data_IF_840409311230
#
_entry.id   IF_840409311230
#
_cell.length_a   1.000
_cell.length_b   1.000
_cell.length_c   1.000
_cell.angle_alpha   90.00
_cell.angle_beta   90.00
_cell.angle_gamma   90.00
#
_symmetry.space_group_name_H-M   'P 1'
#
loop_
_entity.id
_entity.type
_entity.pdbx_description
1 polymer ?
#
# COMPACT_ATOMS: atom_id res chain seq x y z
N UNK A 1 5.33 -17.42 15.45
CA UNK A 1 3.79 -17.42 15.22
C UNK A 1 3.38 -18.31 17.06
N UNK A 2 3.19 -17.66 17.86
CA UNK A 2 2.74 -18.67 19.51
C UNK A 2 2.22 -19.49 19.21
N UNK A 3 1.98 -20.63 20.08
CA UNK A 3 1.07 -21.98 19.55
C UNK A 3 -0.12 -21.60 20.53
N UNK A 4 -0.32 -20.34 21.40
CA UNK A 4 -1.50 -20.53 22.12
C UNK A 4 -2.47 -19.92 21.61
N UNK A 5 -3.21 -21.26 21.98
CA UNK A 5 -4.63 -21.19 21.51
C UNK A 5 -5.35 -20.20 22.55
N UNK A 6 -6.00 -19.36 22.98
CA UNK A 6 -6.83 -18.21 23.56
C UNK A 6 -7.86 -19.13 23.28
N UNK A 7 -8.74 -19.65 23.78
CA UNK A 7 -9.94 -19.84 24.03
C UNK A 7 -10.82 -18.46 23.93
N UNK A 8 -10.85 -17.77 24.52
CA UNK A 8 -11.02 -16.41 24.57
C UNK A 8 -10.55 -15.07 24.40
N UNK A 9 -10.74 -14.12 23.29
CA UNK A 9 -10.47 -12.48 23.07
C UNK A 9 -11.38 -11.72 23.28
N UNK A 10 -10.75 -10.61 23.65
CA UNK A 10 -11.44 -8.86 23.52
C UNK A 10 -11.14 -8.32 22.48
N UNK A 11 -11.97 -8.18 21.32
CA UNK A 11 -11.57 -7.50 20.54
C UNK A 11 -12.15 -5.74 20.36
N UNK A 12 -11.70 -4.96 20.54
CA UNK A 12 -12.38 -3.39 20.35
C UNK A 12 -12.26 -3.12 18.74
N UNK A 13 -13.34 -2.38 18.46
CA UNK A 13 -13.60 -1.85 17.56
C UNK A 13 -14.64 -0.59 17.00
N UNK A 14 -13.99 0.49 16.03
CA UNK A 14 -15.41 0.81 15.46
C UNK A 14 -16.41 0.45 15.34
N UNK A 15 -17.60 0.40 15.23
CA UNK A 15 -18.97 0.72 14.62
C UNK A 15 -18.91 0.96 13.27
N UNK A 16 -18.97 -0.30 12.31
CA UNK A 16 -18.48 0.05 10.92
C UNK A 16 -17.22 -0.98 10.40
N UNK A 17 -15.99 -0.72 11.53
CA UNK A 17 -14.84 -1.03 11.19
C UNK A 17 -14.86 -2.85 10.84
N UNK A 18 -13.34 -3.03 10.34
CA UNK A 18 -13.43 -4.89 10.12
C UNK A 18 -12.76 -5.44 11.86
N UNK A 19 -12.89 -6.40 11.77
CA UNK A 19 -12.06 -7.55 12.50
C UNK A 19 -11.69 -8.38 11.54
N UNK A 20 -10.81 -9.23 12.57
CA UNK A 20 -10.14 -10.48 12.07
C UNK A 20 -9.33 -11.37 13.45
N UNK A 21 -9.49 -12.46 13.40
CA UNK A 21 -8.50 -12.89 14.04
C UNK A 21 -7.72 -14.37 12.97
N UNK A 22 -6.56 -14.81 13.73
CA UNK A 22 -5.77 -15.90 13.16
C UNK A 22 -6.35 -16.97 14.15
N UNK A 23 -7.10 -18.10 13.23
CA UNK A 23 -7.16 -19.41 13.67
C UNK A 23 -6.30 -20.57 12.90
N UNK A 24 -5.78 -21.73 13.63
CA UNK A 24 -5.22 -22.65 13.57
C UNK A 24 -5.82 -23.65 12.84
N UNK A 25 -5.82 -24.50 12.12
CA UNK A 25 -6.19 -25.57 11.95
C UNK A 25 -6.64 -27.23 12.52
N UNK A 26 -5.01 -27.14 13.00
CA UNK A 26 -4.17 -28.44 13.33
C UNK A 26 -3.32 -29.01 11.85
N UNK A 27 -3.79 -30.50 12.80
CA UNK A 27 -3.49 -31.70 11.42
C UNK A 27 -4.56 -31.40 10.54
N UNK A 28 -5.54 -30.59 10.53
CA UNK A 28 -6.61 -30.50 9.14
C UNK A 28 -6.97 -29.68 8.56
N UNK A 29 -5.65 -29.43 7.65
CA UNK A 29 -5.78 -27.85 7.25
C UNK A 29 -7.32 -27.79 6.95
N UNK A 30 -8.12 -28.37 6.27
CA UNK A 30 -9.17 -28.18 5.71
C UNK A 30 -10.63 -28.03 6.04
N UNK A 31 -10.27 -28.38 7.42
CA UNK A 31 -11.58 -28.44 8.33
C UNK A 31 -12.66 -27.42 8.44
N UNK A 32 -13.89 -27.54 7.99
CA UNK A 32 -14.72 -26.63 8.13
C UNK A 32 -14.49 -25.76 9.37
N UNK A 33 -14.73 -24.55 9.63
CA UNK A 33 -14.60 -23.74 10.70
C UNK A 33 -15.90 -22.85 10.46
N UNK A 34 -16.61 -23.32 12.03
CA UNK A 34 -18.11 -22.89 11.78
C UNK A 34 -18.18 -21.70 12.38
N UNK A 35 -18.79 -20.59 12.31
CA UNK A 35 -19.26 -19.49 12.78
C UNK A 35 -20.66 -18.72 12.19
N UNK A 36 -20.71 -17.98 12.84
CA UNK A 36 -21.96 -16.66 12.35
C UNK A 36 -21.71 -16.47 10.60
N UNK A 37 -23.04 -16.07 10.03
CA UNK A 37 -22.75 -15.45 8.45
C UNK A 37 -22.15 -14.52 8.67
N UNK A 38 -21.71 -14.35 7.17
CA UNK A 38 -20.95 -13.41 6.89
C UNK A 38 -19.49 -13.41 7.17
N UNK A 39 -19.44 -14.00 7.84
CA UNK A 39 -17.55 -14.33 7.69
C UNK A 39 -16.64 -14.72 6.43
N UNK A 40 -15.52 -13.94 6.41
CA UNK A 40 -14.77 -14.18 5.23
C UNK A 40 -13.58 -15.20 5.87
N UNK A 41 -13.14 -16.13 4.97
CA UNK A 41 -11.93 -16.69 4.92
C UNK A 41 -10.85 -16.80 4.45
N UNK A 42 -9.90 -16.86 5.13
CA UNK A 42 -8.32 -16.80 3.72
C UNK A 42 -7.31 -18.00 4.39
N UNK A 43 -6.96 -18.60 3.79
CA UNK A 43 -6.10 -19.44 3.73
C UNK A 43 -4.34 -18.67 3.44
N UNK A 44 -3.82 -18.78 5.01
CA UNK A 44 -2.74 -17.37 5.37
C UNK A 44 -1.10 -18.32 4.53
N UNK A 45 -0.50 -17.64 3.34
CA UNK A 45 0.31 -18.99 3.05
C UNK A 45 1.52 -18.48 3.96
N UNK A 46 2.19 -19.62 4.29
CA UNK A 46 3.30 -19.70 5.06
C UNK A 46 4.35 -19.59 3.64
N UNK A 47 5.61 -18.45 4.91
CA UNK A 47 6.90 -17.94 3.92
C UNK A 47 7.83 -18.60 4.44
N UNK A 48 8.92 -19.24 4.15
CA UNK A 48 10.32 -19.52 4.78
C UNK A 48 11.55 -18.26 4.40
N UNK A 49 11.68 -17.61 5.42
CA UNK A 49 12.61 -16.20 5.14
C UNK A 49 13.99 -16.92 5.53
N UNK A 50 14.79 -16.93 4.73
CA UNK A 50 16.13 -17.31 5.14
C UNK A 50 17.15 -16.22 5.12
N UNK A 51 16.84 -15.67 4.77
CA UNK A 51 17.60 -14.21 4.68
C UNK A 51 16.68 -13.07 4.96
N UNK A 52 16.60 -12.39 6.78
CA UNK A 52 16.04 -11.68 7.35
C UNK A 52 16.28 -10.15 7.09
N UNK A 53 15.06 -8.74 6.90
CA UNK A 53 15.37 -7.69 6.85
C UNK A 53 16.14 -6.82 7.48
N UNK A 54 16.72 -7.75 8.60
CA UNK A 54 17.99 -7.31 9.34
C UNK A 54 18.34 -8.17 10.35
N UNK A 55 19.62 -8.25 11.39
CA UNK A 55 20.21 -8.68 12.01
C UNK A 55 19.39 -8.77 13.15
N UNK A 56 19.08 -7.96 13.67
CA UNK A 56 17.47 -8.36 14.88
C UNK A 56 16.65 -9.28 14.64
N UNK A 57 16.39 -9.69 13.12
CA UNK A 57 15.32 -10.72 13.16
C UNK A 57 16.12 -11.81 12.48
N UNK A 58 15.10 -13.09 13.06
CA UNK A 58 15.57 -14.67 12.77
C UNK A 58 15.13 -15.08 11.36
N UNK A 59 15.78 -15.54 10.63
CA UNK A 59 15.29 -16.08 9.24
C UNK A 59 14.20 -17.10 10.39
N UNK A 60 13.16 -18.10 9.35
CA UNK A 60 12.04 -18.59 9.79
C UNK A 60 10.77 -18.67 8.81
N UNK A 61 10.12 -19.29 9.38
CA UNK A 61 8.31 -18.99 8.95
C UNK A 61 7.45 -17.88 9.22
N UNK A 62 7.51 -17.58 8.72
CA UNK A 62 6.17 -16.26 8.08
C UNK A 62 5.19 -16.26 7.81
N UNK A 63 3.92 -15.82 7.38
CA UNK A 63 3.05 -15.70 6.96
C UNK A 63 2.60 -14.36 6.46
N UNK A 64 1.94 -14.21 5.49
CA UNK A 64 1.53 -12.89 4.99
C UNK A 64 0.64 -13.13 3.63
N UNK A 65 0.79 -13.70 2.41
CA UNK A 65 -0.61 -13.74 1.88
C UNK A 65 -1.20 -15.14 1.67
N UNK A 66 -2.85 -13.98 1.79
CA UNK A 66 -4.20 -14.37 1.82
C UNK A 66 -4.90 -14.78 0.45
N UNK A 67 -5.08 -16.23 0.90
CA UNK A 67 -5.55 -16.44 -0.52
C UNK A 67 -7.15 -16.78 0.28
N UNK A 68 -8.38 -16.96 -1.00
CA UNK A 68 -9.55 -16.72 -0.29
C UNK A 68 -9.94 -18.36 -0.20
N UNK A 69 -10.24 -18.48 1.05
CA UNK A 69 -10.03 -20.16 1.25
C UNK A 69 -11.34 -20.80 0.74
N UNK A 70 -10.78 -22.38 0.11
CA UNK A 70 -11.83 -22.86 -0.44
C UNK A 70 -11.09 -24.31 -0.65
N UNK A 71 -11.90 -25.56 -0.84
CA UNK A 71 -11.42 -26.72 -0.94
C UNK A 71 -10.17 -27.15 -1.38
N UNK A 72 -9.76 -26.34 -2.53
CA UNK A 72 -8.98 -26.67 -3.33
C UNK A 72 -7.25 -26.07 -2.56
N UNK A 73 -7.72 -24.73 -1.78
CA UNK A 73 -5.94 -24.46 -1.20
C UNK A 73 -6.10 -24.25 0.13
N UNK A 74 -7.21 -24.88 0.75
CA UNK A 74 -7.29 -25.40 2.24
C UNK A 74 -5.98 -26.21 2.79
N UNK A 75 -5.44 -26.63 2.49
CA UNK A 75 -4.70 -27.26 2.36
C UNK A 75 -3.11 -27.04 2.50
N UNK A 76 -3.07 -26.04 1.87
CA UNK A 76 -1.67 -25.13 1.89
C UNK A 76 -1.11 -24.65 3.03
N UNK A 77 -2.22 -23.85 4.18
CA UNK A 77 -2.04 -23.71 5.13
C UNK A 77 -2.85 -23.88 6.57
N UNK A 78 -2.15 -24.09 7.61
CA UNK A 78 -2.93 -24.69 8.64
C UNK A 78 -3.69 -23.35 9.44
N UNK A 79 -3.31 -21.84 9.05
CA UNK A 79 -3.68 -20.65 9.19
C UNK A 79 -4.17 -20.51 8.17
N UNK A 80 -5.33 -19.99 9.33
CA UNK A 80 -6.99 -19.16 8.57
C UNK A 80 -6.84 -18.15 8.96
N UNK A 81 -7.24 -17.23 8.25
CA UNK A 81 -7.55 -15.74 8.80
C UNK A 81 -8.99 -15.84 8.89
N UNK A 82 -9.64 -15.32 9.51
CA UNK A 82 -11.41 -14.91 9.07
C UNK A 82 -11.53 -13.66 9.69
N UNK A 83 -12.21 -12.60 8.82
CA UNK A 83 -12.47 -11.17 9.12
C UNK A 83 -13.78 -11.23 8.93
N UNK A 84 -14.59 -10.24 9.20
CA UNK A 84 -15.75 -9.96 9.42
C UNK A 84 -15.86 -8.46 9.96
N UNK A 85 -17.18 -7.52 9.25
CA UNK A 85 -17.29 -6.63 10.05
C UNK A 85 -18.58 -6.98 11.16
N UNK A 86 -18.43 -6.49 12.23
CA UNK A 86 -18.91 -6.41 13.36
C UNK A 86 -20.24 -5.16 13.46
N UNK A 87 -21.75 -5.83 12.92
CA UNK A 87 -22.96 -5.05 13.72
C UNK A 87 -23.65 -4.87 14.72
N UNK A 88 -22.81 -5.48 15.89
CA UNK A 88 -24.00 -5.79 17.28
C UNK A 88 -22.31 -6.16 18.28
N UNK A 89 -22.07 -5.67 19.17
CA UNK A 89 -21.52 -6.35 20.48
C UNK A 89 -21.76 -7.36 20.73
N UNK A 90 -21.64 -8.08 20.44
CA UNK A 90 -22.20 -10.16 20.95
C UNK A 90 -20.76 -10.85 20.70
N UNK A 91 -20.61 -11.75 21.51
CA UNK A 91 -19.32 -12.39 21.30
C UNK A 91 -19.88 -13.46 19.86
N UNK A 92 -18.52 -13.77 19.13
CA UNK A 92 -18.45 -14.43 18.01
C UNK A 92 -17.41 -15.62 18.28
N UNK A 93 -18.24 -17.00 18.26
CA UNK A 93 -17.95 -17.95 18.49
C UNK A 93 -17.29 -18.40 16.98
N UNK A 94 -16.07 -19.40 17.09
CA UNK A 94 -15.49 -20.25 16.24
C UNK A 94 -15.14 -21.53 16.53
N UNK A 95 -15.60 -21.92 16.11
CA UNK A 95 -15.57 -24.01 16.23
C UNK A 95 -15.19 -24.66 14.85
N UNK A 96 -14.38 -25.68 15.50
CA UNK A 96 -13.76 -26.72 14.66
C UNK A 96 -13.45 -28.04 15.71
N UNK A 97 -14.29 -29.36 15.30
CA UNK A 97 -14.31 -30.04 16.22
C UNK A 97 -14.21 -29.41 17.97
N UNK A 98 -13.25 -30.06 18.46
CA UNK A 98 -13.21 -29.74 19.80
C UNK A 98 -12.20 -28.35 20.20
N UNK A 99 -12.35 -27.57 19.63
CA UNK A 99 -11.59 -26.25 19.63
C UNK A 99 -12.33 -25.11 19.41
N UNK A 100 -12.57 -24.48 20.56
CA UNK A 100 -13.59 -23.11 20.22
C UNK A 100 -12.79 -22.16 20.84
N UNK A 101 -12.97 -21.13 20.08
CA UNK A 101 -12.39 -19.52 20.34
C UNK A 101 -13.54 -18.54 20.69
N UNK A 102 -13.98 -18.06 21.49
CA UNK A 102 -14.77 -17.07 21.64
C UNK A 102 -14.07 -15.92 21.57
N UNK A 103 -14.92 -14.84 20.80
CA UNK A 103 -14.65 -13.25 20.45
C UNK A 103 -15.35 -12.66 21.00
N UNK A 104 -15.22 -11.78 21.95
CA UNK A 104 -16.05 -10.47 22.61
C UNK A 104 -15.78 -9.22 22.06
N UNK A 105 -16.49 -8.89 21.31
CA UNK A 105 -16.58 -7.93 20.02
C UNK A 105 -16.76 -6.91 21.36
N UNK A 106 -16.40 -5.67 21.18
CA UNK A 106 -16.77 -4.84 21.88
C UNK A 106 -16.66 -2.97 21.23
N UNK A 107 -17.39 -2.13 20.91
CA UNK A 107 -17.31 -1.00 20.50
C UNK A 107 -17.03 0.61 21.09
N UNK A 108 -15.79 1.00 20.50
CA UNK A 108 -15.04 1.97 20.90
C UNK A 108 -15.77 2.82 20.41
N UNK A 109 -16.72 3.36 19.63
CA UNK A 109 -17.78 4.23 19.43
C UNK A 109 -17.80 3.95 17.55
N UNK A 110 -18.12 5.46 16.84
CA UNK A 110 -18.55 4.88 15.61
C UNK A 110 -17.29 5.37 14.57
N UNK A 111 -17.02 3.89 13.41
CA UNK A 111 -16.19 4.73 12.38
C UNK A 111 -16.39 5.73 11.76
N UNK A 112 -15.92 6.68 11.20
CA UNK A 112 -15.93 7.81 10.31
C UNK A 112 -14.52 7.79 9.39
N UNK A 113 -15.55 7.66 8.25
CA UNK A 113 -14.06 7.69 7.23
C UNK A 113 -13.05 8.60 7.43
N UNK A 114 -11.75 8.11 6.98
CA UNK A 114 -10.93 8.75 7.52
C UNK A 114 -10.44 10.11 7.01
N UNK A 115 -10.09 10.83 8.22
CA UNK A 115 -9.76 12.22 7.76
C UNK A 115 -8.65 12.27 7.05
N UNK A 116 -7.82 11.71 7.37
CA UNK A 116 -6.68 11.54 6.45
C UNK A 116 -6.18 10.15 5.28
N UNK A 117 -5.59 10.85 4.12
CA UNK A 117 -5.44 9.84 3.09
C UNK A 117 -4.11 8.60 3.20
N UNK A 118 -4.31 7.63 2.83
CA UNK A 118 -2.83 6.75 2.88
C UNK A 118 -2.72 6.53 1.02
N UNK A 119 -2.01 7.61 0.31
CA UNK A 119 -1.94 7.21 -0.62
C UNK A 119 -0.55 6.14 -1.06
N UNK A 120 -0.62 5.53 -1.70
CA UNK A 120 0.14 3.92 -2.17
C UNK A 120 0.37 4.08 -3.67
N UNK A 121 1.20 4.01 -3.90
CA UNK A 121 1.68 3.46 -5.37
C UNK A 121 1.32 2.60 -5.62
N UNK A 122 0.36 2.77 -7.43
CA UNK A 122 0.23 1.21 -8.24
C UNK A 122 0.71 1.50 -9.18
N UNK A 123 0.76 0.69 -9.95
CA UNK A 123 1.75 0.53 -11.25
C UNK A 123 1.04 -0.68 -12.02
N UNK A 124 0.34 -0.29 -13.25
CA UNK A 124 -0.48 -1.13 -14.46
C UNK A 124 1.19 -2.18 -14.99
N UNK A 125 2.08 -1.66 -15.15
CA UNK A 125 3.33 -2.26 -15.88
C UNK A 125 3.75 -3.44 -14.77
N UNK A 126 3.70 -3.27 -13.64
CA UNK A 126 4.05 -4.41 -12.47
C UNK A 126 3.07 -4.91 -12.46
N UNK A 127 1.42 -4.87 -12.04
CA UNK A 127 0.62 -5.59 -12.74
C UNK A 127 0.52 -6.49 -13.47
N UNK A 128 0.97 -6.07 -14.71
CA UNK A 128 1.27 -7.04 -16.04
C UNK A 128 2.28 -8.06 -15.91
N UNK A 129 3.66 -7.78 -14.98
CA UNK A 129 4.60 -8.73 -14.95
C UNK A 129 4.28 -9.67 -13.72
N UNK A 130 2.95 -8.98 -12.96
CA UNK A 130 3.15 -9.64 -11.83
C UNK A 130 2.17 -10.88 -12.23
N UNK A 131 1.20 -10.51 -13.48
CA UNK A 131 0.30 -12.17 -13.97
C UNK A 131 0.81 -12.99 -14.60
N UNK A 132 1.31 -12.54 -15.94
CA UNK A 132 1.94 -12.59 -17.36
C UNK A 132 3.56 -13.33 -17.05
N UNK A 133 3.41 -14.31 -17.57
CA UNK A 133 5.19 -14.78 -17.26
C UNK A 133 5.67 -14.15 -18.86
N UNK A 134 5.11 -13.98 -20.00
CA UNK A 134 5.36 -13.09 -20.90
C UNK A 134 4.68 -12.04 -21.37
N UNK A 135 5.16 -10.79 -22.17
CA UNK A 135 4.46 -9.50 -22.36
C UNK A 135 3.12 -10.15 -22.71
N UNK A 136 1.94 -9.96 -21.80
CA UNK A 136 0.91 -10.31 -22.22
C UNK A 136 -0.15 -8.99 -21.60
N UNK A 137 -1.14 -8.62 -22.24
CA UNK A 137 -2.32 -7.35 -21.87
C UNK A 137 -3.36 -7.99 -20.81
N UNK A 138 -3.05 -7.43 -19.77
CA UNK A 138 -3.86 -7.39 -18.38
C UNK A 138 -5.51 -7.46 -18.57
N UNK A 139 -6.31 -7.79 -18.55
CA UNK A 139 -7.55 -7.32 -18.50
C UNK A 139 -7.52 -6.06 -17.94
N UNK A 140 -8.62 -5.10 -18.01
CA UNK A 140 -8.62 -3.93 -17.21
C UNK A 140 -9.36 -3.21 -16.03
N UNK A 141 -10.02 -4.91 -16.04
CA UNK A 141 -11.36 -5.11 -15.16
C UNK A 141 -10.04 -5.91 -13.85
N UNK A 142 -9.00 -6.35 -14.01
CA UNK A 142 -8.07 -6.59 -12.87
C UNK A 142 -7.20 -5.62 -12.23
N UNK A 143 -6.79 -4.64 -13.28
CA UNK A 143 -6.42 -3.12 -12.26
C UNK A 143 -7.67 -2.56 -11.57
N UNK A 144 -8.87 -2.55 -11.75
CA UNK A 144 -10.25 -1.77 -11.10
C UNK A 144 -9.86 -3.13 -10.15
N UNK A 145 -10.00 -4.00 -10.21
CA UNK A 145 -10.19 -4.92 -8.50
C UNK A 145 -9.06 -4.47 -7.76
N UNK A 146 -7.50 -4.40 -7.56
CA UNK A 146 -6.65 -3.80 -7.50
C UNK A 146 -6.61 -2.58 -6.85
N UNK A 147 -7.72 -1.72 -7.61
CA UNK A 147 -7.69 -0.09 -6.69
C UNK A 147 -9.04 -0.58 -5.75
N UNK A 148 -9.77 -1.27 -6.14
CA UNK A 148 -11.30 -1.65 -5.27
C UNK A 148 -10.80 -2.14 -4.19
N UNK A 149 -9.54 -3.35 -4.27
CA UNK A 149 -9.24 -3.98 -3.08
C UNK A 149 -8.46 -2.55 -2.21
N UNK A 150 -8.06 -1.75 -2.53
CA UNK A 150 -7.37 -0.21 -1.46
C UNK A 150 -8.14 -0.08 -0.97
N UNK A 151 -8.61 0.64 -2.41
CA UNK A 151 -10.01 1.65 -1.81
C UNK A 151 -11.14 0.88 -0.28
N UNK A 152 -11.07 -0.62 -0.56
CA UNK A 152 -11.81 -0.78 1.02
C UNK A 152 -10.65 -1.69 1.96
N UNK A 153 -10.16 -0.71 1.98
CA UNK A 153 -9.01 -0.95 3.25
C UNK A 153 -8.39 1.04 3.60
N UNK A 154 -9.40 1.57 3.04
CA UNK A 154 -9.43 3.03 3.10
C UNK A 154 -7.95 3.60 2.84
N UNK A 155 -7.27 3.01 1.69
CA UNK A 155 -6.04 3.08 0.78
C UNK A 155 -6.28 3.65 -0.55
N UNK A 156 -6.18 5.02 -0.65
CA UNK A 156 -6.23 6.10 -1.77
C UNK A 156 -5.17 5.18 -2.73
N UNK A 157 -5.50 4.33 -4.01
CA UNK A 157 -4.42 4.46 -4.92
C UNK A 157 -3.80 5.69 -5.85
N UNK A 158 -2.41 5.67 -5.40
CA UNK A 158 -2.22 7.01 -6.90
C UNK A 158 -1.09 5.94 -7.73
N UNK A 159 -1.27 6.54 -8.61
CA UNK A 159 -0.12 6.18 -9.95
C UNK A 159 0.64 7.15 -10.28
N UNK A 160 2.19 7.35 -9.63
CA UNK A 160 2.92 8.35 -10.33
C UNK A 160 4.13 7.83 -11.13
N UNK A 161 3.62 6.39 -11.58
CA UNK A 161 4.35 5.43 -12.52
C UNK A 161 3.84 5.01 -13.82
N UNK A 162 2.75 6.11 -14.12
CA UNK A 162 2.11 5.57 -15.02
C UNK A 162 2.68 5.56 -16.47
N UNK A 163 2.41 4.86 -17.46
CA UNK A 163 2.46 5.55 -18.54
C UNK A 163 2.27 7.50 -19.10
N UNK A 164 3.45 7.57 -19.97
CA UNK A 164 3.11 9.26 -20.18
C UNK A 164 1.64 9.56 -20.68
N UNK A 165 1.22 10.71 -20.45
CA UNK A 165 -0.05 10.59 -20.60
C UNK A 165 0.52 11.83 -21.94
N UNK A 166 -0.50 11.29 -23.10
CA UNK A 166 0.03 12.05 -24.00
C UNK A 166 -0.58 13.71 -24.04
N UNK A 167 0.04 14.74 -24.89
CA UNK A 167 -0.11 16.07 -25.11
C UNK A 167 -1.29 15.73 -26.53
N UNK A 168 -2.99 16.49 -26.24
CA UNK A 168 -3.97 16.92 -27.55
C UNK A 168 -4.33 17.84 -27.35
N UNK A 169 -4.38 18.81 -28.09
CA UNK A 169 -4.95 20.26 -28.11
C UNK A 169 -4.78 20.89 -27.03
N UNK A 170 -3.32 21.22 -26.40
CA UNK A 170 -3.00 22.25 -25.51
C UNK A 170 -3.36 21.44 -24.18
N UNK A 171 -3.60 20.05 -24.07
CA UNK A 171 -4.21 19.43 -23.12
C UNK A 171 -3.41 18.41 -22.90
N UNK A 172 -3.67 17.34 -21.62
CA UNK A 172 -3.33 16.28 -21.56
C UNK A 172 -4.22 15.16 -21.54
N UNK A 173 -4.39 14.46 -22.53
CA UNK A 173 -5.10 13.59 -23.12
C UNK A 173 -5.55 12.10 -22.04
N UNK A 174 -6.17 12.91 -21.11
CA UNK A 174 -6.36 12.16 -19.95
C UNK A 174 -7.78 11.14 -20.75
N UNK A 175 -8.38 11.26 -21.46
CA UNK A 175 -9.40 9.98 -22.00
C UNK A 175 -9.07 8.93 -23.36
N UNK A 176 -7.76 8.96 -23.71
CA UNK A 176 -6.77 8.01 -24.20
C UNK A 176 -6.66 6.58 -23.67
N UNK A 177 -7.66 5.76 -24.27
CA UNK A 177 -7.97 4.46 -24.34
C UNK A 177 -9.33 4.16 -23.32
N UNK A 178 -9.82 4.92 -23.52
CA UNK A 178 -11.33 5.30 -23.09
C UNK A 178 -11.99 4.01 -23.06
N UNK A 179 -11.93 3.44 -24.53
CA UNK A 179 -12.46 2.66 -25.38
C UNK A 179 -11.99 0.83 -24.68
N UNK A 180 -11.09 1.05 -24.16
CA UNK A 180 -9.95 -0.36 -23.44
C UNK A 180 -10.71 -0.36 -21.90
N UNK A 181 -11.05 1.06 -21.33
CA UNK A 181 -11.48 0.76 -20.22
C UNK A 181 -9.86 1.23 -19.22
N UNK A 182 -9.38 1.73 -19.33
CA UNK A 182 -7.77 2.02 -18.89
C UNK A 182 -7.44 3.71 -19.02
N UNK A 183 -8.99 4.31 -19.32
CA UNK A 183 -7.90 5.85 -19.77
C UNK A 183 -7.78 6.67 -18.40
N UNK A 184 -6.89 7.95 -18.27
CA UNK A 184 -6.47 7.62 -16.64
C UNK A 184 -8.17 8.78 -15.69
N UNK A 185 -8.84 9.15 -16.68
CA UNK A 185 -10.11 9.39 -15.94
C UNK A 185 -10.68 8.08 -15.64
N UNK A 186 -11.20 7.06 -16.35
CA UNK A 186 -11.99 6.07 -16.08
C UNK A 186 -11.19 5.48 -15.18
N UNK A 187 -9.96 5.72 -14.53
CA UNK A 187 -8.76 4.71 -13.68
C UNK A 187 -8.32 5.76 -12.29
N UNK A 188 -8.72 6.68 -12.46
CA UNK A 188 -7.98 7.75 -11.73
C UNK A 188 -8.75 9.04 -11.01
N UNK A 189 -9.86 9.56 -11.86
CA UNK A 189 -11.02 10.30 -11.65
C UNK A 189 -12.59 9.81 -11.01
N UNK A 190 -12.58 8.76 -11.66
CA UNK A 190 -13.68 8.42 -11.64
C UNK A 190 -14.11 8.25 -10.06
N UNK A 191 -13.16 7.72 -9.19
CA UNK A 191 -13.49 7.26 -7.74
C UNK A 191 -13.52 9.08 -6.98
N UNK A 192 -12.89 10.01 -7.66
CA UNK A 192 -13.16 11.61 -7.18
C UNK A 192 -12.52 11.31 -5.94
N UNK A 193 -11.36 11.34 -5.64
CA UNK A 193 -10.06 11.62 -4.94
C UNK A 193 -9.87 12.67 -4.44
N UNK A 194 -9.31 13.25 -3.20
CA UNK A 194 -8.84 14.31 -2.60
C UNK A 194 -7.56 14.77 -3.47
N UNK A 195 -6.53 13.88 -3.95
CA UNK A 195 -5.61 13.88 -4.41
C UNK A 195 -5.50 13.50 -6.20
N UNK A 196 -5.16 14.08 -6.83
CA UNK A 196 -4.58 13.46 -8.38
C UNK A 196 -3.60 13.62 -8.26
N UNK A 197 -2.61 12.66 -8.77
CA UNK A 197 -0.97 12.26 -8.95
C UNK A 197 -0.80 12.47 -10.44
N UNK A 198 -0.35 13.40 -10.86
CA UNK A 198 0.33 13.43 -12.27
C UNK A 198 1.81 12.85 -12.10
N UNK A 199 2.14 12.39 -13.66
CA UNK A 199 3.10 12.24 -13.55
C UNK A 199 4.58 13.37 -13.75
N UNK A 200 5.85 13.41 -13.47
CA UNK A 200 6.72 13.90 -13.54
C UNK A 200 6.95 14.59 -14.70
N UNK A 201 7.06 15.82 -14.58
CA UNK A 201 7.43 16.58 -16.37
C UNK A 201 9.43 16.13 -16.87
N UNK A 202 9.90 15.76 -16.06
CA UNK A 202 11.07 15.34 -16.34
C UNK A 202 11.13 13.90 -17.15
N UNK A 203 9.86 13.56 -17.16
CA UNK A 203 9.62 11.61 -17.69
C UNK A 203 9.12 12.33 -19.47
N UNK A 204 8.91 13.56 -19.84
CA UNK A 204 8.60 14.32 -20.90
C UNK A 204 9.45 14.57 -22.06
N UNK A 205 9.64 14.14 -23.02
CA UNK A 205 10.81 14.87 -24.01
C UNK A 205 10.91 16.39 -23.95
N UNK A 206 9.56 16.78 -24.18
CA UNK A 206 9.66 18.66 -23.87
C UNK A 206 8.67 18.62 -22.56
N UNK A 207 9.53 19.17 -21.13
CA UNK A 207 8.86 19.14 -20.27
C UNK A 207 7.87 20.76 -19.67
N UNK A 208 8.58 21.50 -21.20
CA UNK A 208 7.55 22.49 -20.67
C UNK A 208 6.20 22.78 -21.46
N UNK A 209 6.42 21.83 -22.87
CA UNK A 209 4.69 21.84 -22.83
C UNK A 209 4.14 20.97 -22.34
N UNK A 210 4.64 19.91 -21.51
CA UNK A 210 3.67 19.04 -20.68
C UNK A 210 3.32 20.25 -19.66
N UNK A 211 4.08 20.82 -18.66
CA UNK A 211 3.57 21.46 -17.71
C UNK A 211 2.46 22.09 -18.45
N UNK A 212 2.93 23.28 -19.39
CA UNK A 212 1.61 23.79 -19.64
C UNK A 212 0.24 23.04 -19.97
N UNK A 213 0.46 22.37 -21.11
CA UNK A 213 -0.58 21.27 -21.00
C UNK A 213 -1.16 20.57 -19.70
N UNK A 214 -0.44 20.33 -18.66
CA UNK A 214 -0.91 19.89 -17.53
C UNK A 214 -1.92 20.73 -17.12
N UNK A 215 -1.41 22.48 -16.92
CA UNK A 215 -1.97 23.07 -15.64
C UNK A 215 -3.48 23.46 -16.70
N UNK A 216 -3.35 23.34 -18.25
CA UNK A 216 -4.61 23.36 -18.73
C UNK A 216 -5.55 22.46 -18.52
N UNK A 217 -5.10 21.25 -18.24
CA UNK A 217 -5.90 20.08 -17.91
C UNK A 217 -6.55 20.13 -16.59
N UNK A 218 -5.62 20.70 -15.48
CA UNK A 218 -5.86 21.00 -13.77
C UNK A 218 -7.03 21.85 -14.00
N UNK A 219 -6.73 22.99 -14.62
CA UNK A 219 -7.91 24.31 -14.78
C UNK A 219 -9.51 24.01 -15.57
N UNK A 220 -9.01 23.19 -16.61
CA UNK A 220 -10.50 22.32 -17.33
C UNK A 220 -10.94 21.57 -16.63
N UNK A 221 -10.81 20.29 -15.82
CA UNK A 221 -10.98 19.31 -15.05
C UNK A 221 -11.52 19.93 -13.11
N UNK A 222 -11.02 21.11 -13.07
CA UNK A 222 -11.50 21.53 -11.88
C UNK A 222 -10.63 21.49 -10.60
N UNK A 223 -9.32 20.66 -11.02
CA UNK A 223 -8.82 20.09 -10.42
C UNK A 223 -7.61 20.72 -8.76
N UNK A 224 -7.84 22.12 -8.75
CA UNK A 224 -6.94 22.96 -8.55
C UNK A 224 -7.45 22.53 -6.79
N UNK A 225 -5.95 22.76 -6.24
CA UNK A 225 -5.80 22.56 -4.87
C UNK A 225 -6.15 20.84 -4.20
N UNK A 226 -6.05 19.62 -5.38
CA UNK A 226 -5.95 18.19 -5.40
C UNK A 226 -5.09 17.90 -6.16
N UNK A 227 -4.66 18.42 -7.58
CA UNK A 227 -3.52 17.71 -8.78
C UNK A 227 -2.39 18.12 -7.86
N UNK A 228 -1.28 17.50 -7.59
CA UNK A 228 0.07 17.07 -7.53
C UNK A 228 0.70 16.30 -7.87
N UNK A 229 2.00 16.75 -8.03
CA UNK A 229 3.11 15.99 -8.55
C UNK A 229 4.22 15.64 -7.31
N UNK A 230 4.79 14.51 -7.25
CA UNK A 230 5.93 14.13 -6.61
C UNK A 230 7.24 14.51 -7.61
N UNK A 231 7.53 15.84 -7.66
CA UNK A 231 8.74 16.31 -8.37
C UNK A 231 9.68 15.80 -8.48
N UNK A 232 10.38 15.23 -7.08
CA UNK A 232 11.50 14.40 -6.80
C UNK A 232 11.22 13.77 -5.59
N UNK A 233 11.91 12.31 -5.64
CA UNK A 233 12.55 11.38 -4.44
C UNK A 233 13.41 11.89 -3.92
N UNK A 234 13.74 11.82 -2.54
CA UNK A 234 14.42 11.86 -1.98
C UNK A 234 15.94 12.82 -2.39
N UNK A 235 15.63 14.00 -2.83
CA UNK A 235 16.76 14.72 -3.75
C UNK A 235 18.03 14.74 -2.42
N UNK A 236 19.20 14.38 -3.09
CA UNK A 236 20.64 14.37 -2.01
C UNK A 236 20.94 15.79 -2.41
N UNK A 237 20.56 16.64 -3.51
CA UNK A 237 21.09 18.45 -3.54
C UNK A 237 20.06 19.24 -4.22
N UNK A 238 19.64 19.89 -3.05
CA UNK A 238 18.87 21.44 -2.85
C UNK A 238 18.89 21.95 -3.67
N UNK A 239 20.23 22.69 -4.35
CA UNK A 239 20.48 23.38 -4.84
C UNK A 239 19.69 22.87 -6.54
N UNK A 240 20.41 21.78 -7.01
CA UNK A 240 19.73 21.52 -8.41
C UNK A 240 17.87 21.32 -8.47
N UNK A 241 17.32 21.21 -7.37
CA UNK A 241 15.86 21.07 -7.15
C UNK A 241 15.34 22.02 -7.71
N UNK A 242 15.90 23.46 -6.96
CA UNK A 242 15.32 24.61 -7.16
C UNK A 242 15.01 25.27 -8.66
N UNK A 243 15.90 25.08 -9.82
CA UNK A 243 15.30 25.74 -10.94
C UNK A 243 13.97 24.58 -11.60
N UNK A 244 14.22 23.32 -11.03
CA UNK A 244 13.08 22.17 -11.82
C UNK A 244 11.88 22.34 -10.91
N UNK A 245 11.95 22.56 -9.39
CA UNK A 245 10.76 23.24 -9.24
C UNK A 245 10.10 24.69 -9.93
N UNK A 246 10.82 25.65 -10.22
CA UNK A 246 10.56 26.33 -10.72
C UNK A 246 10.11 26.76 -11.61
N UNK A 247 9.73 25.76 -12.95
CA UNK A 247 9.23 25.33 -13.88
C UNK A 247 8.14 25.13 -13.40
N UNK A 248 7.55 24.35 -12.54
CA UNK A 248 6.15 24.26 -12.43
C UNK A 248 5.81 25.62 -11.84
N UNK A 249 6.34 26.71 -11.02
CA UNK A 249 5.30 27.59 -10.57
C UNK A 249 5.40 28.47 -11.91
N UNK A 250 6.21 28.34 -13.21
CA UNK A 250 6.14 29.53 -13.93
C UNK A 250 4.98 28.73 -15.26
N UNK A 251 4.71 27.64 -15.44
CA UNK A 251 4.08 26.62 -16.51
C UNK A 251 2.96 25.60 -16.06
N UNK A 252 2.92 25.51 -15.02
CA UNK A 252 1.77 25.25 -14.03
C UNK A 252 1.71 25.50 -12.58
N UNK A 253 1.39 26.49 -12.21
CA UNK A 253 1.10 27.20 -11.21
C UNK A 253 -0.12 26.80 -10.02
N UNK A 254 -1.40 25.93 -10.69
CA UNK A 254 -2.36 25.14 -10.43
C UNK A 254 -1.76 24.01 -9.60
N UNK A 255 -0.91 23.53 -9.93
CA UNK A 255 -0.65 22.03 -9.51
C UNK A 255 0.04 22.37 -8.20
N UNK A 256 -0.03 21.50 -7.20
CA UNK A 256 1.20 21.09 -5.84
C UNK A 256 1.89 20.73 -6.41
N UNK A 257 3.23 21.13 -5.87
CA UNK A 257 4.76 19.88 -6.04
C UNK A 257 4.93 19.29 -4.23
N UNK A 258 5.15 18.18 -4.88
CA UNK A 258 5.63 17.71 -3.64
C UNK A 258 6.73 17.00 -3.47
N UNK A 259 7.63 16.87 -2.29
CA UNK A 259 9.19 16.36 -2.19
C UNK A 259 9.23 15.50 -1.15
N UNK A 260 9.54 14.40 -1.41
CA UNK A 260 10.37 13.64 -0.20
C UNK A 260 11.40 13.88 0.74
N UNK A 261 10.84 15.42 1.46
CA UNK A 261 12.49 15.64 2.20
C UNK A 261 11.60 16.50 3.17
N UNK A 262 12.81 16.66 4.24
CA UNK A 262 12.64 17.77 5.43
C UNK A 262 11.92 19.01 4.80
N UNK A 263 11.39 19.86 5.82
CA UNK A 263 11.53 21.62 5.44
C UNK A 263 13.05 21.90 5.41
N UNK A 264 13.03 22.35 3.93
CA UNK A 264 14.05 23.37 3.90
C UNK A 264 13.76 25.02 3.67
N UNK A 265 14.36 25.88 4.01
CA UNK A 265 13.83 27.29 3.68
C UNK A 265 13.76 27.71 2.69
N UNK A 266 14.84 27.24 1.72
CA UNK A 266 15.04 27.09 0.49
C UNK A 266 13.96 27.24 -0.57
N UNK A 267 13.20 25.77 -0.32
CA UNK A 267 12.38 25.44 -1.03
C UNK A 267 10.96 26.11 -0.72
N UNK A 268 10.55 26.66 0.53
CA UNK A 268 9.51 27.26 0.87
C UNK A 268 8.32 27.77 -0.33
N UNK A 269 8.71 28.91 -0.97
CA UNK A 269 8.15 29.10 -2.02
C UNK A 269 7.75 28.05 -3.30
N UNK A 270 8.30 27.17 -3.27
CA UNK A 270 8.38 26.46 -4.37
C UNK A 270 7.68 25.19 -4.05
N UNK A 271 7.63 24.28 -3.31
CA UNK A 271 6.94 23.28 -2.36
C UNK A 271 5.47 23.36 -1.58
N UNK A 272 4.85 22.79 -2.09
CA UNK A 272 3.22 22.56 -1.16
C UNK A 272 3.45 21.76 -0.67
N UNK A 273 3.71 20.76 -0.50
CA UNK A 273 3.82 19.27 0.52
C UNK A 273 5.16 19.04 0.75
N UNK A 274 5.48 18.68 1.62
CA UNK A 274 6.70 18.18 2.15
C UNK A 274 6.27 17.17 2.66
N UNK A 275 7.07 15.82 2.27
CA UNK A 275 7.15 14.54 2.65
C UNK A 275 8.12 13.82 3.34
N UNK A 276 8.52 14.33 4.02
CA UNK A 276 9.74 13.89 5.22
C UNK A 276 9.35 11.92 5.44
N UNK A 277 10.35 11.99 5.48
CA UNK A 277 10.38 10.04 6.68
C UNK A 277 9.64 10.11 7.84
N UNK A 278 8.85 9.27 8.16
CA UNK A 278 8.38 9.70 9.45
C UNK A 278 9.09 9.42 10.98
N UNK A 279 10.35 9.16 10.78
CA UNK A 279 11.28 9.06 11.59
C UNK A 279 12.23 10.19 12.27
N UNK A 280 12.28 11.08 10.38
CA UNK A 280 12.60 12.13 10.33
C UNK A 280 12.03 13.25 10.93
N UNK A 281 10.77 13.12 11.23
CA UNK A 281 9.67 14.44 11.37
C UNK A 281 10.08 14.53 13.01
N UNK A 282 10.52 15.57 13.69
CA UNK A 282 10.79 15.81 14.69
C UNK A 282 10.26 16.88 15.05
N UNK A 283 10.55 18.03 14.36
CA UNK A 283 9.21 19.87 14.55
C UNK A 283 8.47 19.70 13.91
N UNK A 284 7.31 18.83 13.68
CA UNK A 284 5.90 19.71 12.89
C UNK A 284 5.72 20.69 12.79
N UNK A 285 5.37 21.94 13.74
CA UNK A 285 5.20 23.29 13.55
C UNK A 285 6.29 23.55 12.41
N UNK A 286 7.19 23.19 12.34
CA UNK A 286 8.45 23.78 11.29
C UNK A 286 6.61 24.06 9.48
N UNK A 287 6.22 23.10 9.79
CA UNK A 287 4.94 23.02 8.46
C UNK A 287 3.78 23.53 8.34
N UNK A 288 3.86 24.36 9.27
CA UNK A 288 2.40 25.25 9.65
C UNK A 288 1.68 26.48 8.56
N UNK A 289 2.89 26.64 7.14
CA UNK A 289 2.38 27.35 5.89
C UNK A 289 2.49 25.66 4.73
N UNK A 290 2.71 24.82 4.70
CA UNK A 290 2.37 24.07 4.18
C UNK A 290 1.67 22.65 4.68
N UNK A 291 1.71 21.67 3.47
CA UNK A 291 1.01 20.76 3.24
C UNK A 291 1.95 19.67 4.25
N UNK A 292 1.97 19.10 5.41
CA UNK A 292 2.56 17.97 6.03
C UNK A 292 2.36 16.58 5.47
N UNK A 293 2.67 15.89 4.71
CA UNK A 293 2.64 14.74 4.35
C UNK A 293 3.66 13.41 5.66
N UNK A 294 4.07 12.77 5.36
CA UNK A 294 4.89 11.45 5.87
C UNK A 294 5.01 10.13 5.05
N UNK A 295 6.04 9.52 4.97
CA UNK A 295 6.08 8.14 4.27
C UNK A 295 6.82 7.25 5.13
N UNK A 296 6.89 5.96 5.22
CA UNK A 296 7.79 5.07 5.75
C UNK A 296 8.33 4.79 4.34
N UNK A 297 9.64 3.70 4.50
CA UNK A 297 10.27 2.86 3.75
C UNK A 297 11.06 2.37 4.19
N UNK A 298 11.90 1.54 4.11
CA UNK A 298 13.29 0.99 4.43
C UNK A 298 14.25 2.00 4.64
N UNK A 299 14.04 3.10 4.63
CA UNK A 299 15.55 3.72 4.18
C UNK A 299 15.76 3.98 5.74
N UNK A 300 17.45 3.59 5.84
CA UNK A 300 18.95 3.27 7.12
C UNK A 300 18.50 1.93 7.45
N UNK A 301 17.41 0.77 7.41
CA UNK A 301 17.19 -0.52 7.18
C UNK A 301 16.77 -1.36 5.79
N UNK A 302 17.70 -0.66 4.38
CA UNK A 302 17.88 -1.72 3.02
C UNK A 302 18.73 -1.75 2.80
N UNK A 303 18.48 -2.95 1.82
CA UNK A 303 19.60 -3.50 1.42
C UNK A 303 19.61 -2.93 -0.31
N UNK A 304 20.16 -4.13 -0.67
CA UNK A 304 20.38 -3.52 -2.23
C UNK A 304 18.77 -3.97 -3.06
N UNK A 305 18.67 -3.29 -3.65
CA UNK A 305 17.80 -3.48 -4.74
C UNK A 305 17.97 -5.00 -5.37
N UNK A 306 16.65 -5.76 -5.82
CA UNK A 306 17.02 -7.36 -6.27
C UNK A 306 17.03 -7.47 -7.80
N UNK A 307 16.69 -5.94 -8.54
CA UNK A 307 16.77 -5.66 -9.51
C UNK A 307 18.09 -5.47 -10.24
N UNK A 308 18.98 -4.88 -9.42
CA UNK A 308 20.24 -4.18 -9.58
C UNK A 308 21.80 -4.92 -9.28
N UNK A 309 20.92 -5.67 -7.95
CA UNK A 309 22.31 -6.93 -7.28
C UNK A 309 21.41 -7.83 -6.84
N UNK A 310 21.92 -8.96 -6.93
CA UNK A 310 21.45 -10.28 -6.68
C UNK A 310 21.85 -10.93 -5.13
N UNK A 311 22.57 -10.02 -4.59
CA UNK A 311 22.78 -9.54 -3.37
C UNK A 311 22.01 -10.04 -2.43
N UNK A 312 21.62 -10.63 -1.17
CA UNK A 312 20.77 -11.07 -0.13
C UNK A 312 21.78 -10.45 1.23
N UNK A 313 21.43 -9.17 1.13
CA UNK A 313 22.29 -8.75 2.73
C UNK A 313 21.15 -7.53 3.33
N UNK A 314 20.65 -8.45 3.89
CA UNK A 314 19.77 -7.96 5.53
C UNK A 314 20.81 -6.75 5.72
N UNK A 315 19.65 -5.43 6.65
CA UNK A 315 20.52 -4.43 7.10
C UNK A 315 21.17 -4.44 7.93
N UNK A 316 22.26 -4.42 8.47
CA UNK A 316 23.41 -4.39 9.40
C UNK A 316 22.49 -3.53 10.33
N UNK A 317 21.67 -3.00 10.52
CA UNK A 317 21.50 -1.86 11.09
C UNK A 317 19.38 -1.99 11.58
N UNK A 318 18.90 -2.43 12.65
CA UNK A 318 17.42 -2.28 12.74
C UNK A 318 17.32 -0.92 13.57
N UNK A 319 16.32 0.12 13.28
CA UNK A 319 16.41 1.38 13.20
C UNK A 319 15.28 1.18 14.54
N UNK A 320 14.40 0.06 14.66
CA UNK A 320 13.00 -0.09 15.62
C UNK A 320 12.03 0.96 15.08
N UNK A 321 12.32 1.61 13.76
CA UNK A 321 11.22 2.84 13.02
C UNK A 321 9.56 1.68 12.70
N UNK A 322 8.78 2.35 12.54
CA UNK A 322 7.92 2.16 11.64
C UNK A 322 8.59 1.89 10.59
N UNK A 323 7.83 0.42 9.82
CA UNK A 323 7.91 0.04 8.98
C UNK A 323 6.71 -1.02 8.23
N UNK A 324 7.08 -1.55 7.04
CA UNK A 324 5.64 -2.69 6.59
C UNK A 324 6.39 -3.69 6.10
N UNK A 325 7.28 -4.82 6.69
CA UNK A 325 8.20 -5.59 6.23
C UNK A 325 7.74 -6.50 6.81
N UNK A 326 7.94 -8.35 6.27
CA UNK A 326 6.91 -9.19 6.79
C UNK A 326 7.29 -9.36 7.90
N UNK A 327 8.38 -9.69 8.18
CA UNK A 327 9.09 -10.27 8.95
C UNK A 327 9.63 -9.22 10.39
N UNK A 328 8.77 -8.38 10.24
CA UNK A 328 8.80 -7.28 11.44
C UNK A 328 7.59 -7.47 12.04
N UNK A 329 7.25 -6.80 13.32
CA UNK A 329 6.10 -6.77 14.37
C UNK A 329 5.50 -6.26 14.14
N UNK A 330 4.43 -6.29 13.94
CA UNK A 330 2.64 -5.44 13.53
C UNK A 330 2.99 -4.53 14.36
N UNK A 331 3.37 -3.92 15.47
CA UNK A 331 3.11 -3.03 16.29
C UNK A 331 4.09 -2.19 16.04
N UNK A 332 5.64 -2.20 15.26
CA UNK A 332 5.88 -1.13 13.72
C UNK A 332 5.08 -0.59 13.02
N UNK A 333 4.54 -1.10 12.15
CA UNK A 333 3.17 -0.85 11.44
C UNK A 333 2.08 0.27 12.24
N UNK A 334 1.25 -0.20 13.25
CA UNK A 334 0.57 0.24 13.89
C UNK A 334 1.38 1.48 14.29
N UNK A 335 2.85 1.87 14.49
CA UNK A 335 3.59 2.99 15.28
C UNK A 335 3.37 3.96 14.27
N UNK A 336 3.42 3.99 12.96
CA UNK A 336 2.95 4.71 12.16
C UNK A 336 2.19 5.43 11.86
N UNK A 337 0.82 4.96 12.26
CA UNK A 337 -0.35 5.84 12.19
C UNK A 337 -0.88 6.06 13.09
N UNK A 338 -0.09 5.64 14.39
CA UNK A 338 -0.24 6.39 15.57
C UNK A 338 0.31 7.70 15.62
N UNK A 339 1.16 7.55 15.21
CA UNK A 339 2.37 8.94 14.99
C UNK A 339 1.76 10.07 13.95
N UNK A 340 1.22 9.54 13.08
CA UNK A 340 1.03 10.48 11.82
C UNK A 340 -0.29 11.44 12.55
N UNK A 341 -1.13 10.52 13.44
CA UNK A 341 -2.52 11.11 13.95
C UNK A 341 -1.68 12.19 15.58
N UNK A 342 -0.75 11.45 15.91
CA UNK A 342 -0.35 12.76 16.88
C UNK A 342 0.13 13.71 16.39
N UNK A 343 1.31 13.98 14.89
CA UNK A 343 1.72 15.14 14.26
C UNK A 343 0.55 15.71 13.57
N UNK A 344 -0.76 15.05 13.09
CA UNK A 344 -1.55 15.73 12.58
C UNK A 344 -1.02 16.18 11.17
N UNK A 345 0.03 15.15 10.62
CA UNK A 345 0.05 15.25 8.78
C UNK A 345 -1.55 14.98 8.01
N UNK A 346 -1.50 15.71 7.35
CA UNK A 346 -2.68 16.13 6.48
C UNK A 346 -3.09 14.28 5.55
N UNK A 347 -1.76 13.70 5.02
CA UNK A 347 -1.75 12.80 4.42
C UNK A 347 -0.85 11.74 4.63
N UNK A 348 -0.97 10.14 4.37
CA UNK A 348 0.58 9.58 4.72
C UNK A 348 0.97 8.90 3.05
N UNK A 349 2.20 8.66 2.56
CA UNK A 349 2.38 8.18 1.78
C UNK A 349 3.28 6.57 1.48
N UNK A 350 2.98 5.49 0.91
CA UNK A 350 3.62 4.50 0.55
C UNK A 350 4.21 4.47 -0.96
N UNK A 351 5.41 4.42 -1.00
CA UNK A 351 5.79 4.25 -2.53
C UNK A 351 5.23 3.14 -3.47
N UNK A 352 4.55 2.20 -2.64
CA UNK A 352 4.19 0.82 -3.66
C UNK A 352 3.71 0.15 -3.39
N UNK A 353 2.91 -0.97 -3.87
CA UNK A 353 1.64 -1.70 -3.50
C UNK A 353 2.10 -2.81 -4.08
N UNK A 354 2.99 -3.13 -5.28
CA UNK A 354 3.16 -4.37 -6.29
C UNK A 354 4.35 -4.03 -6.53
N UNK A 355 5.15 -3.66 -5.73
CA UNK A 355 6.47 -3.55 -6.76
C UNK A 355 7.55 -4.45 -6.56
N UNK A 356 7.35 -5.66 -5.70
CA UNK A 356 7.97 -7.06 -6.05
C UNK A 356 7.49 -7.96 -7.28
N UNK A 357 6.40 -7.38 -7.97
CA UNK A 357 6.36 -7.43 -9.02
C UNK A 357 7.39 -8.03 -10.03
N UNK A 358 8.48 -6.54 -10.31
CA UNK A 358 9.49 -6.40 -10.97
C UNK A 358 10.65 -7.37 -10.15
N UNK A 359 10.30 -8.10 -9.70
CA UNK A 359 11.46 -9.15 -9.33
C UNK A 359 12.52 -9.40 -9.97
N UNK A 360 13.45 -10.36 -10.38
CA UNK A 360 14.24 -10.92 -11.69
C UNK A 360 13.64 -11.76 -12.06
N UNK A 361 13.58 -12.57 -13.51
CA UNK A 361 12.44 -13.48 -13.85
C UNK A 361 12.92 -14.72 -13.05
N UNK A 362 12.15 -15.61 -12.53
CA UNK A 362 12.50 -16.89 -12.18
C UNK A 362 12.51 -16.50 -10.72
N UNK A 363 11.89 -15.74 -10.03
CA UNK A 363 11.73 -15.61 -8.19
C UNK A 363 10.29 -15.43 -8.38
N UNK A 364 9.68 -17.11 -7.27
CA UNK A 364 8.44 -16.49 -7.09
C UNK A 364 8.01 -16.14 -5.68
N UNK A 365 7.49 -14.73 -5.90
CA UNK A 365 7.43 -13.63 -4.90
C UNK A 365 6.13 -14.59 -3.53
N UNK A 366 5.46 -15.54 -3.63
CA UNK A 366 5.47 -16.45 -2.47
C UNK A 366 6.09 -16.62 -1.53
N UNK A 367 7.06 -17.27 -2.14
CA UNK A 367 8.29 -18.08 -1.46
C UNK A 367 9.46 -17.24 -1.35
N UNK A 368 9.84 -16.18 -2.22
CA UNK A 368 11.07 -15.10 -1.84
C UNK A 368 10.50 -14.06 -2.09
N UNK A 369 9.67 -13.38 -1.31
CA UNK A 369 9.05 -11.80 -0.90
C UNK A 369 10.20 -10.61 -1.03
N UNK A 370 11.75 -10.70 -0.90
CA UNK A 370 12.78 -10.04 -0.51
C UNK A 370 12.97 -9.08 -1.73
N UNK A 371 13.26 -7.92 -1.38
CA UNK A 371 13.49 -6.93 -2.10
C UNK A 371 13.71 -5.33 -1.46
N UNK A 372 15.08 -4.96 -2.34
CA UNK A 372 15.06 -3.49 -1.57
C UNK A 372 15.78 -3.48 -0.11
N UNK A 373 16.22 -4.74 0.54
CA UNK A 373 16.73 -5.53 1.68
C UNK A 373 15.89 -5.84 2.69
N UNK A 374 14.36 -5.37 2.90
CA UNK A 374 13.18 -5.97 2.97
C UNK A 374 12.46 -7.35 2.67
N UNK A 375 11.73 -7.79 3.55
CA UNK A 375 10.93 -9.29 2.93
C UNK A 375 9.62 -8.32 2.92
N UNK A 376 9.49 -8.27 1.95
CA UNK A 376 7.86 -7.33 1.46
C UNK A 376 8.12 -6.11 0.90
N UNK A 377 8.76 -5.85 1.15
CA UNK A 377 9.14 -4.40 0.96
C UNK A 377 8.57 -3.74 -0.55
N UNK A 378 7.21 -2.75 -0.31
CA UNK A 378 7.05 -2.04 -1.76
C UNK A 378 5.59 -3.44 -2.14
N UNK A 379 5.69 -4.42 -1.32
CA UNK A 379 4.47 -5.73 -1.71
C UNK A 379 3.19 -5.88 -0.37
N UNK A 380 2.45 -4.86 -1.07
CA UNK A 380 1.35 -5.58 -0.07
C UNK A 380 -0.15 -5.76 -0.48
N UNK A 381 0.22 -6.73 -1.89
CA UNK A 381 -0.83 -6.93 -2.71
C UNK A 381 0.15 -8.10 -3.73
N UNK A 382 -0.55 -9.59 -3.16
CA UNK A 382 0.02 -10.31 -4.12
C UNK A 382 -0.97 -11.07 -5.19
N UNK A 383 0.13 -11.44 -6.63
CA UNK A 383 -0.83 -11.74 -8.08
C UNK A 383 -1.47 -12.72 -7.66
N UNK A 384 -2.87 -12.81 -7.38
CA UNK A 384 -3.40 -14.42 -7.36
C UNK A 384 -3.73 -14.71 -8.56
N UNK A 385 -3.06 -16.08 -9.18
CA UNK A 385 -3.40 -16.21 -11.11
C UNK A 385 -4.64 -17.27 -11.02
N UNK A 386 -4.97 -17.29 -12.21
CA UNK A 386 -5.96 -18.38 -12.53
C UNK A 386 -4.87 -19.78 -12.42
N UNK A 387 -5.22 -21.06 -12.10
CA UNK A 387 -4.85 -21.94 -12.02
C UNK A 387 -4.20 -22.57 -11.19
N UNK A 388 -2.92 -21.20 -10.23
CA UNK A 388 -2.24 -21.28 -9.25
C UNK A 388 -2.95 -21.61 -7.97
N UNK A 389 -2.26 -22.08 -6.92
CA UNK A 389 -2.99 -22.41 -5.03
C UNK A 389 -4.53 -22.15 -5.42
N UNK A 390 -5.45 -22.88 -6.14
CA UNK A 390 -6.62 -23.04 -6.24
C UNK A 390 -7.18 -21.93 -6.26
N UNK A 391 -6.46 -21.38 -7.15
CA UNK A 391 -7.85 -19.88 -7.70
C UNK A 391 -8.62 -20.03 -8.78
N UNK A 392 -9.61 -19.91 -9.07
CA UNK A 392 -10.40 -19.81 -10.03
C UNK A 392 -10.56 -18.94 -11.56
N UNK A 393 -9.85 -17.14 -11.12
CA UNK A 393 -9.97 -16.41 -11.70
C UNK A 393 -8.72 -15.41 -10.86
N UNK A 394 -7.91 -14.67 -12.12
CA UNK A 394 -6.94 -13.69 -11.37
C UNK A 394 -7.64 -12.71 -10.66
N UNK A 395 -6.22 -12.25 -9.73
CA UNK A 395 -6.81 -11.73 -8.78
C UNK A 395 -6.23 -10.65 -8.46
N UNK A 396 -6.15 -9.76 -7.26
CA UNK A 396 -5.28 -9.07 -6.23
C UNK A 396 -5.21 -10.10 -5.08
N UNK A 397 -4.67 -10.03 -4.19
CA UNK A 397 -4.38 -11.04 -2.86
C UNK A 397 -4.09 -9.98 -2.04
N UNK A 398 -4.57 -9.99 -0.84
CA UNK A 398 -4.15 -9.05 0.40
C UNK A 398 -3.04 -9.68 1.34
N UNK A 399 -1.80 -9.18 1.27
CA UNK A 399 -0.88 -9.32 2.47
C UNK A 399 -2.14 -9.44 4.11
N UNK A 400 -1.34 -9.73 5.16
CA UNK A 400 -2.32 -9.49 6.41
C UNK A 400 -1.97 -8.35 6.80
N UNK A 401 -0.43 -7.66 6.69
CA UNK A 401 -0.20 -6.32 6.70
C UNK A 401 -1.34 -5.43 6.05
N UNK A 402 -1.28 -5.63 4.82
CA UNK A 402 -2.98 -4.68 4.49
C UNK A 402 -4.10 -4.66 5.46
N UNK A 403 -4.22 -6.23 5.78
CA UNK A 403 -5.47 -6.14 6.78
C UNK A 403 -5.32 -5.45 8.26
N UNK A 404 -3.75 -5.31 8.90
CA UNK A 404 -3.62 -4.49 9.58
C UNK A 404 -3.68 -2.68 9.42
N UNK A 405 -3.18 -2.15 8.68
CA UNK A 405 -2.98 -1.19 8.11
C UNK A 405 -4.53 -0.65 8.05
N UNK A 406 -5.35 -1.44 7.59
CA UNK A 406 -6.92 -1.11 7.36
C UNK A 406 -7.39 -1.10 8.87
N UNK A 407 -6.69 -1.80 10.01
CA UNK A 407 -7.44 -1.72 11.61
C UNK A 407 -6.49 -0.58 11.75
N UNK A 408 -5.64 0.31 11.69
CA UNK A 408 -4.98 1.43 12.38
C UNK A 408 -5.33 2.18 11.73
N UNK A 409 -5.85 2.49 10.13
CA UNK A 409 -6.41 3.62 9.84
C UNK A 409 -7.83 3.52 10.70
N UNK A 410 -8.82 2.56 11.03
CA UNK A 410 -10.24 2.34 11.59
C UNK A 410 -9.81 2.90 12.99
N UNK A 411 -8.51 2.89 13.22
CA UNK A 411 -8.51 3.31 14.80
C UNK A 411 -8.08 4.75 14.91
N UNK A 412 -6.87 4.82 14.12
CA UNK A 412 -6.13 6.33 14.65
C UNK A 412 -6.83 7.17 13.68
N UNK A 413 -7.13 7.02 12.50
CA UNK A 413 -7.57 8.44 11.54
C UNK A 413 -8.99 8.77 11.28
#
# INVERSE_FOLDING_TARGET
>A
MSNDWRTRTLREVRRGGWLYVILHTGKMPCREIQSRPGMRYFTLLPVYLDTPSSDAVKSGWYADALLPRNSDNCHLSPLVLAEWQPDTEQDVTFTSEHQQLVVQVRFSGHFVAPRRDLLIGLSYHAIEQGHCASACQVNPSLLQQYQTLLRQHHIQPFHHWILPIGIQDTRLDIDAGQDNGYSFRQTHLASRPNWVAFPRAQHYPDPIAYLRALENTVVAEHLQGKAWVLVKDEPDNIESLIPLLALYRTYAPSVMTAVTTRFDPRLQSLVDIFVPLIHQLDKPQLYQHHRLWSYTSCMHSCGPNRRISQQRNGSDFDTGMADFLIDRPLARLNQFFLQQAKWQTDAALYYHAVEGYLLTPGVDIFSDPYNFGGNGDGLLLYPGRKGERGLQSDQPLASLRLKAMRRAIEQYW
#
